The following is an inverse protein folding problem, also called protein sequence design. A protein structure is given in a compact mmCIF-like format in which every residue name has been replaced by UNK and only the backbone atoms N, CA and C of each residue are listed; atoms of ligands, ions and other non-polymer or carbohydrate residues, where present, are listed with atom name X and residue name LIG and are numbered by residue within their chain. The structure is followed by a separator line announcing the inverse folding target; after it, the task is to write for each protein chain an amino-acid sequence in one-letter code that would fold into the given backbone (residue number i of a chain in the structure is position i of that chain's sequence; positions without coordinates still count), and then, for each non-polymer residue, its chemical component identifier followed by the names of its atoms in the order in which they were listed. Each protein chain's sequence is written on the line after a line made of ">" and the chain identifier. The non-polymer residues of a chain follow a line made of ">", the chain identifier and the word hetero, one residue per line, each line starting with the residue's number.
data_IF_252256501089
#
_entry.id   IF_252256501089
#
_cell.length_a   1.000
_cell.length_b   1.000
_cell.length_c   1.000
_cell.angle_alpha   90.00
_cell.angle_beta   90.00
_cell.angle_gamma   90.00
#
_symmetry.space_group_name_H-M   'P 1'
#
loop_
_entity.id
_entity.type
_entity.pdbx_description
1 polymer ?
#
# COMPACT_ATOMS: atom_id res chain seq x y z
N UNK A 1 29.24 -9.19 -16.96
CA UNK A 1 27.77 -9.56 -16.99
C UNK A 1 26.81 -8.53 -15.95
N UNK A 2 26.36 -7.69 -16.66
CA UNK A 2 25.80 -6.00 -16.35
C UNK A 2 24.34 -6.40 -15.87
N UNK A 3 24.32 -5.73 -14.57
CA UNK A 3 23.20 -6.15 -13.72
C UNK A 3 21.98 -4.76 -15.02
N UNK A 4 20.93 -5.38 -15.94
CA UNK A 4 19.83 -4.79 -15.90
C UNK A 4 19.15 -4.16 -14.29
N UNK A 5 19.32 -3.65 -13.81
CA UNK A 5 18.31 -2.90 -13.18
C UNK A 5 16.95 -2.41 -13.82
N UNK A 6 16.07 -3.11 -13.02
CA UNK A 6 14.38 -2.97 -14.11
C UNK A 6 14.01 -1.65 -14.11
N UNK A 7 14.73 -0.45 -14.82
CA UNK A 7 14.20 0.91 -14.79
C UNK A 7 12.39 1.07 -15.93
N UNK A 8 11.92 0.19 -15.70
CA UNK A 8 10.67 -0.18 -16.49
C UNK A 8 9.22 0.23 -15.79
N UNK A 9 9.20 0.16 -14.55
CA UNK A 9 8.25 0.65 -13.89
C UNK A 9 7.85 2.21 -13.42
N UNK A 10 9.04 3.20 -13.25
CA UNK A 10 8.44 4.16 -13.85
C UNK A 10 7.57 5.41 -14.61
N UNK A 11 7.20 4.46 -15.60
CA UNK A 11 6.88 5.16 -16.68
C UNK A 11 5.07 5.44 -16.57
N UNK A 12 4.53 4.75 -15.52
CA UNK A 12 3.49 5.26 -15.20
C UNK A 12 2.51 5.29 -13.77
N UNK A 13 3.76 5.74 -13.13
CA UNK A 13 3.27 6.01 -11.50
C UNK A 13 2.13 7.39 -11.39
N UNK A 14 2.15 7.64 -12.32
CA UNK A 14 0.89 8.98 -12.59
C UNK A 14 -0.51 8.19 -12.80
N UNK A 15 -0.52 7.55 -13.53
CA UNK A 15 -1.89 6.46 -13.73
C UNK A 15 -2.10 5.66 -12.41
N UNK A 16 -1.37 4.92 -11.92
CA UNK A 16 -1.75 4.67 -10.14
C UNK A 16 -1.68 5.52 -9.29
N UNK A 17 -1.20 6.61 -8.96
CA UNK A 17 -1.34 7.66 -8.66
C UNK A 17 -2.61 8.39 -8.31
N UNK A 18 -2.83 8.26 -9.53
CA UNK A 18 -4.48 9.37 -9.66
C UNK A 18 -5.69 8.14 -9.58
N UNK A 19 -5.15 6.87 -9.57
CA UNK A 19 -6.44 5.97 -9.46
C UNK A 19 -6.82 5.81 -7.81
N UNK A 20 -5.71 5.78 -6.86
CA UNK A 20 -5.67 5.53 -5.76
C UNK A 20 -5.83 6.97 -4.76
N UNK A 21 -5.42 7.79 -5.71
CA UNK A 21 -5.87 9.39 -4.92
C UNK A 21 -6.96 9.81 -4.64
N UNK A 22 -7.82 8.98 -5.75
CA UNK A 22 -9.04 9.21 -5.62
C UNK A 22 -10.33 8.62 -4.72
N UNK A 23 -9.79 7.69 -3.89
CA UNK A 23 -10.20 6.79 -2.74
C UNK A 23 -10.31 8.02 -1.53
N UNK A 24 -11.44 7.84 -1.41
CA UNK A 24 -12.20 8.98 -0.07
C UNK A 24 -11.98 8.45 1.12
N UNK A 25 -12.16 6.87 1.34
CA UNK A 25 -12.09 6.19 2.56
C UNK A 25 -10.94 4.75 2.41
N UNK A 26 -11.13 4.02 3.54
CA UNK A 26 -10.14 2.85 3.50
C UNK A 26 -10.68 1.98 3.22
N UNK A 27 -10.53 0.59 3.08
CA UNK A 27 -11.09 -0.21 2.76
C UNK A 27 -11.91 -1.35 4.05
N UNK A 28 -11.56 -0.97 5.13
CA UNK A 28 -11.68 -1.15 6.23
C UNK A 28 -13.44 -0.46 6.31
N UNK A 29 -13.41 0.72 6.34
CA UNK A 29 -14.97 1.91 6.15
C UNK A 29 -15.56 1.03 4.92
N UNK A 30 -14.92 1.16 3.69
CA UNK A 30 -16.00 0.51 2.12
C UNK A 30 -16.81 -0.86 3.11
N UNK A 31 -15.92 -1.80 3.88
CA UNK A 31 -16.56 -3.31 4.08
C UNK A 31 -17.79 -3.00 4.87
N UNK A 32 -17.07 -1.95 5.94
CA UNK A 32 -18.43 -1.74 6.98
C UNK A 32 -19.81 -1.16 6.65
N UNK A 33 -19.56 -0.51 5.49
CA UNK A 33 -20.23 0.71 4.88
C UNK A 33 -21.58 -0.10 3.67
N UNK A 34 -20.93 -1.28 2.64
CA UNK A 34 -21.76 -2.15 1.71
C UNK A 34 -21.94 -3.49 2.18
N UNK A 35 -21.39 -3.78 3.82
CA UNK A 35 -21.88 -4.97 3.79
C UNK A 35 -23.19 -5.51 3.73
N UNK A 36 -23.98 -6.26 3.58
CA UNK A 36 -25.41 -6.79 3.05
C UNK A 36 -25.88 -5.44 2.76
N UNK A 37 -25.56 -4.95 1.54
CA UNK A 37 -26.34 -3.69 1.05
C UNK A 37 -26.72 -4.28 -0.30
N UNK A 38 -27.63 -3.92 -0.96
CA UNK A 38 -28.42 -4.32 -2.61
C UNK A 38 -27.32 -3.74 -3.10
N UNK A 39 -27.85 -5.03 -4.35
CA UNK A 39 -25.94 -5.01 -5.69
C UNK A 39 -26.41 -3.17 -6.18
N UNK A 40 -27.28 -2.43 -6.48
CA UNK A 40 -27.46 -1.38 -6.79
C UNK A 40 -26.53 0.04 -5.98
N UNK A 41 -26.74 -0.30 -4.56
CA UNK A 41 -26.77 0.67 -3.71
C UNK A 41 -24.62 0.44 -3.68
N UNK A 42 -24.16 -0.98 -3.57
CA UNK A 42 -23.15 -1.74 -3.68
C UNK A 42 -22.50 -0.68 -4.82
N UNK A 43 -23.10 -0.63 -5.86
CA UNK A 43 -22.27 -0.52 -7.36
C UNK A 43 -22.32 1.39 -6.92
N UNK A 44 -23.37 2.05 -6.57
CA UNK A 44 -22.99 3.39 -6.44
C UNK A 44 -22.13 3.64 -5.68
N UNK A 45 -22.20 3.29 -4.57
CA UNK A 45 -20.99 3.52 -3.32
C UNK A 45 -20.21 3.24 -3.36
N UNK A 46 -19.98 2.03 -4.12
CA UNK A 46 -18.65 1.59 -4.66
C UNK A 46 -17.58 2.34 -5.70
N UNK A 47 -18.39 2.65 -6.85
CA UNK A 47 -17.86 4.02 -7.43
C UNK A 47 -17.61 5.30 -7.02
N UNK A 48 -18.77 5.51 -5.63
CA UNK A 48 -18.16 7.15 -5.28
C UNK A 48 -16.96 7.24 -4.74
N UNK A 49 -16.95 6.06 -3.84
CA UNK A 49 -15.20 5.33 -3.06
C UNK A 49 -14.47 5.58 -4.00
N UNK A 50 -14.64 4.59 -4.84
CA UNK A 50 -13.39 4.06 -5.59
C UNK A 50 -12.98 4.25 -7.30
N UNK A 51 -14.29 4.70 -8.01
CA UNK A 51 -13.88 5.25 -9.05
C UNK A 51 -14.17 4.39 -10.25
N UNK A 52 -14.64 2.90 -9.29
CA UNK A 52 -15.02 1.64 -10.23
C UNK A 52 -16.16 1.60 -10.64
N UNK A 53 -16.71 1.32 -11.99
CA UNK A 53 -17.90 1.48 -12.27
C UNK A 53 -18.21 -0.14 -13.07
N UNK A 54 -17.69 -0.70 -13.24
CA UNK A 54 -17.64 -2.14 -13.81
C UNK A 54 -17.38 -3.15 -12.88
N UNK A 55 -18.03 -3.16 -11.75
CA UNK A 55 -18.07 -4.55 -11.22
C UNK A 55 -18.80 -5.33 -11.79
N UNK A 56 -18.25 -6.95 -11.50
CA UNK A 56 -18.86 -8.05 -11.67
C UNK A 56 -19.60 -8.48 -11.31
N UNK A 57 -20.95 -9.52 -11.24
CA UNK A 57 -22.08 -10.28 -10.37
C UNK A 57 -20.99 -10.52 -8.70
N UNK A 58 -19.93 -11.47 -9.57
CA UNK A 58 -18.90 -11.93 -8.19
C UNK A 58 -18.29 -10.88 -7.39
N UNK A 59 -17.95 -9.87 -8.29
CA UNK A 59 -17.25 -8.84 -7.40
C UNK A 59 -18.32 -8.10 -6.00
N UNK A 60 -19.38 -7.99 -6.93
CA UNK A 60 -20.79 -7.61 -5.60
C UNK A 60 -20.81 -8.47 -4.75
N UNK A 61 -20.83 -10.02 -5.03
CA UNK A 61 -21.68 -11.20 -3.97
C UNK A 61 -20.21 -10.53 -2.76
N UNK A 62 -18.78 -10.68 -3.56
CA UNK A 62 -17.69 -10.60 -2.49
C UNK A 62 -17.68 -9.44 -1.49
N UNK A 63 -18.27 -7.89 -2.29
CA UNK A 63 -18.26 -6.78 -1.48
C UNK A 63 -19.22 -6.96 -0.45
N UNK A 64 -20.52 -7.65 -1.20
CA UNK A 64 -21.39 -7.50 -0.14
C UNK A 64 -21.33 -8.16 1.36
N UNK A 65 -20.70 -9.15 1.27
CA UNK A 65 -19.76 -10.16 2.55
C UNK A 65 -19.51 -9.32 3.75
N UNK A 66 -18.36 -8.24 3.35
CA UNK A 66 -17.74 -7.02 4.23
C UNK A 66 -16.68 -7.82 4.61
N UNK A 67 -15.98 -8.45 4.02
CA UNK A 67 -14.50 -8.78 4.05
C UNK A 67 -13.54 -8.04 3.31
N UNK A 68 -13.22 -6.85 4.25
CA UNK A 68 -12.26 -5.59 3.56
C UNK A 68 -10.84 -6.43 2.99
N UNK A 69 -9.93 -7.58 3.44
CA UNK A 69 -9.42 -7.98 1.81
C UNK A 69 -9.57 -8.53 1.08
N UNK A 70 -10.85 -8.92 0.60
CA UNK A 70 -11.93 -9.58 -0.14
C UNK A 70 -11.69 -8.12 -1.43
N UNK A 71 -12.48 -7.17 -0.92
CA UNK A 71 -12.65 -5.79 -1.57
C UNK A 71 -11.29 -5.26 -1.95
N UNK A 72 -10.28 -5.06 -0.84
CA UNK A 72 -8.32 -4.89 -1.10
C UNK A 72 -8.42 -5.56 -2.24
N UNK A 73 -8.45 -7.19 -2.38
CA UNK A 73 -8.16 -7.77 -3.60
C UNK A 73 -8.46 -7.29 -4.96
N UNK A 74 -10.17 -6.92 -4.78
CA UNK A 74 -10.64 -5.98 -6.00
C UNK A 74 -10.53 -4.99 -6.36
N UNK A 75 -9.60 -4.14 -5.55
CA UNK A 75 -9.29 -2.85 -6.21
C UNK A 75 -8.05 -3.16 -6.47
N UNK A 76 -6.97 -3.81 -5.48
CA UNK A 76 -5.62 -4.12 -6.11
C UNK A 76 -5.65 -4.77 -7.20
N UNK A 77 -6.58 -5.64 -7.50
CA UNK A 77 -6.68 -5.79 -9.16
C UNK A 77 -6.82 -4.63 -10.29
N UNK A 78 -7.48 -3.85 -9.93
CA UNK A 78 -7.45 -2.80 -11.01
C UNK A 78 -6.78 -1.80 -10.81
N UNK A 79 -5.78 -1.69 -9.88
CA UNK A 79 -4.54 -1.05 -9.92
C UNK A 79 -2.96 -1.86 -9.80
N UNK A 80 -3.32 -2.84 -10.55
CA UNK A 80 -1.94 -4.05 -11.01
C UNK A 80 -0.95 -3.94 -9.44
N UNK A 81 -1.68 -4.29 -8.92
CA UNK A 81 -1.37 -4.46 -7.26
C UNK A 81 -1.41 -5.85 -6.87
N UNK A 82 -0.14 -6.64 -6.16
CA UNK A 82 -0.37 -7.76 -6.03
C UNK A 82 0.17 -7.98 -3.88
N UNK A 83 -0.35 -8.63 -3.43
CA UNK A 83 0.02 -9.52 -2.13
C UNK A 83 0.29 -10.44 -2.29
N UNK A 84 1.68 -10.70 -1.28
CA UNK A 84 2.48 -12.36 -1.31
C UNK A 84 1.60 -12.79 0.04
N UNK A 85 1.77 -11.66 0.85
CA UNK A 85 1.20 -12.23 2.75
C UNK A 85 0.61 -11.15 3.31
N UNK A 86 -0.19 -11.95 3.94
CA UNK A 86 -1.37 -10.98 5.15
C UNK A 86 -0.36 -10.07 6.33
N UNK A 87 0.63 -10.52 6.66
CA UNK A 87 1.85 -10.14 7.43
C UNK A 87 2.74 -9.52 7.07
N UNK A 88 4.03 -9.31 7.71
CA UNK A 88 4.88 -8.67 7.84
C UNK A 88 6.16 -9.57 6.83
N UNK A 89 6.80 -8.87 5.83
CA UNK A 89 7.83 -9.53 5.22
C UNK A 89 9.47 -8.87 6.16
N UNK A 90 10.34 -10.14 5.72
CA UNK A 90 11.75 -10.04 6.56
C UNK A 90 12.37 -9.19 5.48
N UNK A 91 12.05 -8.22 4.43
CA UNK A 91 12.95 -7.47 3.63
C UNK A 91 13.85 -6.39 4.43
N UNK A 92 14.75 -6.18 4.05
CA UNK A 92 15.66 -5.01 4.24
C UNK A 92 14.80 -3.73 4.13
N UNK A 93 14.74 -2.71 4.80
CA UNK A 93 14.05 -1.60 4.95
C UNK A 93 15.53 -0.32 4.38
N UNK A 94 14.80 0.89 3.56
CA UNK A 94 15.59 2.04 3.40
C UNK A 94 15.31 2.46 4.73
N UNK A 95 16.39 3.11 5.41
CA UNK A 95 16.52 3.96 6.49
C UNK A 95 17.12 5.17 5.90
N UNK A 96 16.59 6.52 6.15
CA UNK A 96 17.03 8.06 5.66
C UNK A 96 17.32 9.02 6.69
N UNK A 97 18.43 9.55 6.58
CA UNK A 97 19.06 10.17 7.53
C UNK A 97 19.72 11.30 7.17
N UNK A 98 19.01 12.74 7.89
CA UNK A 98 19.34 14.09 7.30
C UNK A 98 19.35 14.92 8.24
N UNK A 99 20.79 15.96 8.17
CA UNK A 99 21.51 16.91 8.68
C UNK A 99 23.27 16.00 9.36
N UNK A 100 23.63 16.93 10.47
CA UNK A 100 25.32 16.48 10.78
C UNK A 100 25.22 15.51 10.86
N UNK A 101 25.94 14.66 10.81
CA UNK A 101 26.69 13.38 11.15
C UNK A 101 25.67 12.61 10.20
N UNK A 102 25.00 12.68 9.20
CA UNK A 102 23.56 11.68 9.17
C UNK A 102 24.83 10.59 7.61
N UNK A 103 25.54 10.93 7.29
CA UNK A 103 26.55 9.58 6.88
C UNK A 103 27.31 8.56 7.69
N UNK A 104 26.84 8.66 8.94
CA UNK A 104 27.19 7.45 9.69
C UNK A 104 26.36 6.59 9.44
N UNK A 105 24.79 6.87 9.40
CA UNK A 105 23.70 6.07 9.05
C UNK A 105 23.53 5.51 7.98
N UNK A 106 24.96 6.00 6.93
CA UNK A 106 25.16 4.99 5.55
C UNK A 106 25.60 3.79 5.90
N UNK A 107 25.10 2.52 4.55
CA UNK A 107 25.46 0.83 5.02
C UNK A 107 24.11 0.05 5.17
N UNK A 108 24.76 -0.85 5.58
CA UNK A 108 23.95 -1.90 5.86
C UNK A 108 24.08 -2.90 7.42
N UNK A 109 23.33 -2.49 8.01
CA UNK A 109 23.69 -2.65 9.53
C UNK A 109 22.03 -3.19 10.05
N UNK A 110 21.87 -3.63 10.96
CA UNK A 110 20.70 -4.47 11.87
C UNK A 110 20.37 -3.19 12.47
N UNK A 111 19.06 -3.45 12.76
CA UNK A 111 17.93 -2.33 13.42
C UNK A 111 18.75 -1.59 14.95
N UNK A 112 19.16 -3.26 15.60
CA UNK A 112 19.82 -2.68 16.97
C UNK A 112 21.11 -1.75 16.48
N UNK A 113 21.67 -1.26 15.76
CA UNK A 113 22.99 -0.39 15.52
C UNK A 113 22.35 1.09 14.79
N UNK A 114 21.25 1.36 14.78
CA UNK A 114 20.38 2.44 14.97
C UNK A 114 20.45 3.13 15.92
N UNK A 115 19.89 2.71 16.88
CA UNK A 115 20.25 3.71 18.34
C UNK A 115 21.72 3.76 18.86
N UNK A 116 22.20 2.76 18.80
CA UNK A 116 23.96 3.19 18.97
C UNK A 116 24.41 4.10 18.18
N UNK A 117 23.99 4.27 16.94
CA UNK A 117 24.56 5.40 16.13
C UNK A 117 23.89 6.72 16.57
N UNK A 118 22.34 6.82 16.61
CA UNK A 118 21.70 7.88 17.47
C UNK A 118 22.68 8.10 18.93
N UNK A 119 23.11 7.73 20.10
CA UNK A 119 24.07 7.76 20.75
C UNK A 119 25.13 8.04 20.55
N UNK A 120 25.76 7.79 19.82
CA UNK A 120 27.30 8.04 19.36
C UNK A 120 27.06 9.91 18.72
N UNK A 121 25.76 9.97 17.87
CA UNK A 121 25.83 11.51 17.13
C UNK A 121 25.04 12.47 17.88
N UNK A 122 24.40 11.77 19.17
CA UNK A 122 24.19 12.55 20.69
C UNK A 122 25.16 12.71 21.53
N UNK A 123 26.32 12.46 21.51
CA UNK A 123 26.89 12.33 22.44
C UNK A 123 26.73 12.56 23.60
N UNK A 124 25.85 11.12 23.93
CA UNK A 124 25.28 10.26 25.35
C UNK A 124 26.31 9.45 25.28
N UNK A 125 26.20 9.31 26.55
CA UNK A 125 26.92 7.92 27.28
C UNK A 125 26.08 6.73 27.62
#
# INVERSE_FOLDING_TARGET
>A
MKQVVFLYLLKNTDFFQKKLNSKKISVAQIAKLLKNKDKEEIKTKFFEFTGINDLTDEEIEKIATGVAVEIGRIISSRIEVGWSTKTHSGCSVALYALGKDAEIFSGVYDNTDVAKKIIQVMNLK
#
